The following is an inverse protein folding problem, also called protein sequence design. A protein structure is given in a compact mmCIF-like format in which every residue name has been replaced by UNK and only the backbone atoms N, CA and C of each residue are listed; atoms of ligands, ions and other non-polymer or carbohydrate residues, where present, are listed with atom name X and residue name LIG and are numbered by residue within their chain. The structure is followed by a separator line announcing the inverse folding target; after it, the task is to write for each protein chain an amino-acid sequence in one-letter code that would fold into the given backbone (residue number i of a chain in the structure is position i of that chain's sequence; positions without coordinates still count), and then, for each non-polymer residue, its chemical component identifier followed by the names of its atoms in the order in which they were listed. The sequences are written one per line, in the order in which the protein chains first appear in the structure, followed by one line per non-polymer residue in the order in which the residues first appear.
data_IF_659405868880
#
_entry.id   IF_659405868880
#
_cell.length_a   1.000
_cell.length_b   1.000
_cell.length_c   1.000
_cell.angle_alpha   90.00
_cell.angle_beta   90.00
_cell.angle_gamma   90.00
#
_symmetry.space_group_name_H-M   'P 1'
#
loop_
_entity.id
_entity.type
_entity.pdbx_description
1 polymer ?
#
# COMPACT_ATOMS: atom_id res chain seq x y z
N UNK A 1 -7.17 12.69 -8.94
CA UNK A 1 -8.97 12.59 -8.22
C UNK A 1 -8.28 12.58 -7.04
N UNK A 2 -8.11 11.74 -5.79
CA UNK A 2 -7.71 11.77 -4.54
C UNK A 2 -7.39 13.29 -3.68
N UNK A 3 -5.94 13.75 -4.21
CA UNK A 3 -5.53 14.76 -4.02
C UNK A 3 -6.81 15.85 -3.59
N UNK A 4 -7.51 15.82 -4.98
CA UNK A 4 -8.38 17.07 -4.89
C UNK A 4 -9.54 16.84 -3.91
N UNK A 5 -9.86 15.40 -3.64
CA UNK A 5 -10.57 15.05 -2.85
C UNK A 5 -10.56 15.71 -1.09
N UNK A 6 -9.20 14.32 -0.88
CA UNK A 6 -8.69 15.55 0.50
C UNK A 6 -8.37 16.58 0.66
N UNK A 7 -7.89 17.48 -0.16
CA UNK A 7 -7.59 19.03 -0.04
C UNK A 7 -9.21 19.89 0.28
N UNK A 8 -10.31 19.22 -1.19
CA UNK A 8 -11.32 19.51 -0.76
C UNK A 8 -12.11 19.42 1.02
N UNK A 9 -12.22 18.07 0.96
CA UNK A 9 -12.46 17.63 2.33
C UNK A 9 -11.87 18.49 3.82
N UNK A 10 -10.47 18.47 3.68
CA UNK A 10 -9.59 19.50 4.33
C UNK A 10 -10.01 20.91 4.77
N UNK A 11 -10.13 21.49 3.52
CA UNK A 11 -10.52 23.45 3.38
C UNK A 11 -11.74 23.31 4.37
N UNK A 12 -12.80 22.49 3.60
CA UNK A 12 -14.40 22.48 3.90
C UNK A 12 -14.24 22.55 5.91
N UNK A 13 -13.83 21.42 6.39
CA UNK A 13 -13.98 20.62 7.66
C UNK A 13 -12.77 21.45 8.36
N UNK A 14 -12.14 22.09 8.35
CA UNK A 14 -10.99 22.51 9.47
C UNK A 14 -11.08 24.48 8.74
N UNK A 15 -11.18 24.62 7.39
CA UNK A 15 -10.77 25.98 7.01
C UNK A 15 -9.17 26.13 6.53
N UNK A 16 -9.11 25.15 6.70
CA UNK A 16 -7.47 24.93 6.34
C UNK A 16 -6.61 23.33 5.53
N UNK A 17 -5.64 23.62 4.96
CA UNK A 17 -5.17 22.79 4.54
C UNK A 17 -3.90 22.23 5.35
N UNK A 18 -3.99 22.92 6.03
CA UNK A 18 -2.90 22.33 7.79
C UNK A 18 -3.69 21.99 8.86
N UNK A 19 -3.34 20.61 9.15
CA UNK A 19 -3.59 19.93 10.05
C UNK A 19 -3.18 19.68 11.33
N UNK A 20 -3.31 20.27 12.73
CA UNK A 20 -1.92 19.94 13.77
C UNK A 20 -2.40 18.58 14.37
N UNK A 21 -1.45 17.81 14.17
CA UNK A 21 -1.73 16.55 14.85
C UNK A 21 -1.37 16.33 16.46
N UNK A 22 -0.17 16.94 16.73
CA UNK A 22 0.20 17.06 17.99
C UNK A 22 1.27 18.32 18.45
N UNK A 23 1.71 18.36 19.27
CA UNK A 23 2.72 19.87 19.42
C UNK A 23 3.79 19.81 18.60
N UNK A 24 4.15 18.34 17.84
CA UNK A 24 5.83 18.30 16.70
C UNK A 24 5.01 18.56 15.21
N UNK A 25 4.45 17.62 15.02
CA UNK A 25 3.44 17.41 13.48
C UNK A 25 2.30 17.86 12.94
N UNK A 26 2.72 18.64 12.00
CA UNK A 26 1.75 19.46 11.58
C UNK A 26 1.90 18.86 10.16
N UNK A 27 0.39 18.49 9.59
CA UNK A 27 0.46 17.70 8.35
C UNK A 27 -0.05 19.00 7.23
N UNK A 28 0.57 19.12 6.26
CA UNK A 28 -0.06 19.80 5.19
C UNK A 28 -0.48 19.07 3.97
N UNK A 29 -1.76 19.35 3.34
CA UNK A 29 -2.70 18.67 2.38
C UNK A 29 -2.20 19.99 1.27
N UNK A 30 -1.52 21.09 1.15
CA UNK A 30 -1.55 21.66 -0.28
C UNK A 30 -0.63 20.93 -1.34
N UNK A 31 -1.38 21.11 -2.31
CA UNK A 31 -0.80 20.06 -3.43
C UNK A 31 0.53 20.79 -4.02
N UNK A 32 1.38 20.03 -5.31
CA UNK A 32 0.79 18.74 -5.28
C UNK A 32 1.52 17.77 -4.38
N UNK A 33 0.93 16.86 -3.76
CA UNK A 33 1.40 15.66 -3.18
C UNK A 33 2.59 15.08 -3.85
N UNK A 34 3.55 14.90 -2.76
CA UNK A 34 4.92 14.18 -2.94
C UNK A 34 4.52 12.77 -4.35
N UNK A 35 5.16 12.58 -5.14
CA UNK A 35 5.14 11.17 -5.95
C UNK A 35 6.56 10.82 -6.09
N UNK A 36 6.44 9.38 -5.90
CA UNK A 36 7.83 8.72 -5.65
C UNK A 36 7.38 7.28 -6.12
N UNK A 37 8.92 6.68 -6.50
CA UNK A 37 8.56 4.92 -6.31
C UNK A 37 8.49 4.14 -5.58
N UNK A 38 8.12 3.22 -5.66
CA UNK A 38 8.43 2.03 -3.87
C UNK A 38 9.93 1.51 -4.03
N UNK A 39 10.84 1.51 -4.90
CA UNK A 39 12.17 1.75 -5.45
C UNK A 39 13.17 2.77 -4.83
N UNK A 40 12.46 3.54 -5.25
CA UNK A 40 13.37 4.85 -4.99
C UNK A 40 13.23 4.61 -3.43
N UNK A 41 12.16 4.51 -2.33
CA UNK A 41 11.94 4.71 -1.39
C UNK A 41 13.00 3.96 -0.70
N UNK A 42 12.65 2.66 -0.98
CA UNK A 42 14.11 1.87 -0.89
C UNK A 42 15.52 2.07 -1.41
N UNK A 43 15.37 2.67 -2.08
CA UNK A 43 17.05 2.89 -2.01
C UNK A 43 17.06 4.02 -1.17
N UNK A 44 16.50 5.50 -0.96
CA UNK A 44 16.61 6.21 -0.37
C UNK A 44 16.95 5.36 1.32
N UNK A 45 16.59 4.68 1.55
CA UNK A 45 17.13 3.85 2.84
C UNK A 45 17.91 2.54 3.20
N UNK A 46 17.82 1.99 2.07
CA UNK A 46 18.87 0.63 1.97
C UNK A 46 19.66 1.20 1.13
N UNK A 47 20.17 1.88 0.29
CA UNK A 47 21.20 2.40 -0.72
C UNK A 47 20.82 2.20 -1.52
N UNK A 48 21.19 2.63 -2.98
CA UNK A 48 21.27 2.16 -4.15
C UNK A 48 22.00 1.02 -4.99
N UNK A 49 22.57 0.34 -3.90
CA UNK A 49 22.74 -0.78 -4.51
C UNK A 49 21.96 -2.11 -4.10
N UNK A 50 21.17 -1.61 -3.52
CA UNK A 50 19.94 -2.43 -2.75
C UNK A 50 19.39 -3.73 -3.98
N UNK A 51 18.98 -3.35 -4.75
CA UNK A 51 18.84 -4.17 -6.15
C UNK A 51 19.28 -5.15 -6.55
N UNK A 52 21.21 -4.66 -6.92
CA UNK A 52 22.35 -5.07 -7.09
C UNK A 52 22.94 -6.31 -6.26
N UNK A 53 22.68 -6.80 -4.91
CA UNK A 53 23.13 -7.20 -4.21
C UNK A 53 22.36 -8.58 -3.92
N UNK A 54 23.20 -9.55 -3.63
CA UNK A 54 22.38 -11.25 -3.52
C UNK A 54 21.62 -11.33 -2.56
N UNK A 55 20.53 -12.55 -2.79
CA UNK A 55 19.64 -12.65 -1.77
C UNK A 55 20.24 -12.79 0.01
N UNK A 56 20.91 -13.28 -0.10
CA UNK A 56 21.54 -13.78 1.56
C UNK A 56 21.99 -12.30 2.02
N UNK A 57 23.13 -11.12 1.25
CA UNK A 57 22.68 -9.76 1.48
C UNK A 57 21.74 -9.54 1.79
N UNK A 58 20.17 -9.05 1.25
CA UNK A 58 19.26 -8.47 1.34
C UNK A 58 19.18 -8.98 2.71
N UNK A 59 18.93 -10.20 2.56
CA UNK A 59 18.51 -11.43 3.93
C UNK A 59 19.49 -10.51 5.17
N UNK A 60 20.40 -10.63 5.56
CA UNK A 60 21.46 -9.95 6.36
C UNK A 60 21.43 -8.69 6.66
N UNK A 61 21.39 -7.51 5.90
CA UNK A 61 21.08 -6.29 5.55
C UNK A 61 19.36 -6.35 6.65
N UNK A 62 18.75 -6.76 6.21
CA UNK A 62 16.93 -7.03 6.55
C UNK A 62 17.05 -7.09 8.29
N UNK A 63 17.85 -7.96 8.32
CA UNK A 63 18.00 -8.73 9.80
C UNK A 63 18.76 -7.93 10.71
N UNK A 64 19.74 -6.93 10.03
CA UNK A 64 20.74 -6.11 10.80
C UNK A 64 19.85 -4.77 11.23
N UNK A 65 18.43 -4.65 10.66
CA UNK A 65 17.18 -3.59 11.09
C UNK A 65 16.15 -4.37 12.00
N UNK A 66 16.52 -5.68 12.89
CA UNK A 66 15.88 -6.45 13.54
C UNK A 66 14.51 -6.84 13.31
N UNK A 67 14.33 -6.89 11.34
CA UNK A 67 13.56 -7.45 11.28
C UNK A 67 13.08 -9.19 11.05
N UNK A 68 11.72 -9.82 11.48
CA UNK A 68 11.35 -11.03 10.70
C UNK A 68 11.42 -11.26 9.53
N UNK A 69 12.42 -11.70 9.30
CA UNK A 69 12.67 -12.00 7.68
C UNK A 69 13.82 -13.31 8.16
N UNK A 70 13.30 -14.61 6.87
CA UNK A 70 13.91 -15.87 6.67
C UNK A 70 14.00 -16.11 5.74
N UNK A 71 15.24 -17.30 5.24
CA UNK A 71 15.73 -17.67 4.09
C UNK A 71 15.06 -18.45 3.09
N UNK A 72 13.39 -18.45 3.64
CA UNK A 72 12.71 -19.12 2.80
C UNK A 72 11.42 -17.81 2.70
N UNK A 73 11.85 -16.54 2.54
CA UNK A 73 10.82 -15.65 2.08
C UNK A 73 11.78 -15.11 0.76
N UNK A 74 11.17 -14.61 -0.11
CA UNK A 74 11.61 -14.24 -1.40
C UNK A 74 11.98 -12.92 -1.57
N UNK A 75 12.74 -12.81 -2.58
CA UNK A 75 13.45 -11.16 -2.26
C UNK A 75 12.57 -9.76 -2.39
N UNK A 76 11.29 -10.28 -2.52
CA UNK A 76 10.30 -9.09 -2.97
C UNK A 76 9.68 -9.12 -1.68
N UNK A 77 9.52 -10.19 -0.75
CA UNK A 77 8.70 -9.62 0.35
C UNK A 77 9.83 -9.54 1.53
N UNK A 78 10.89 -10.03 1.60
CA UNK A 78 12.06 -9.31 2.25
C UNK A 78 12.72 -7.81 2.00
N UNK A 79 12.01 -7.43 0.84
CA UNK A 79 12.41 -6.28 0.69
C UNK A 79 11.01 -4.92 1.31
N UNK A 80 9.74 -6.00 0.73
CA UNK A 80 8.35 -5.46 1.39
C UNK A 80 8.09 -5.02 3.48
N UNK A 81 8.77 -5.98 3.49
CA UNK A 81 9.28 -6.02 5.24
C UNK A 81 9.88 -4.89 5.67
N UNK A 82 11.19 -4.09 4.68
CA UNK A 82 11.62 -3.25 4.93
C UNK A 82 10.49 -1.61 4.88
N UNK A 83 9.86 -2.35 3.59
CA UNK A 83 8.90 -0.62 2.94
C UNK A 83 7.85 -0.51 4.44
N UNK A 84 6.89 -1.90 5.19
CA UNK A 84 6.43 -1.05 5.84
C UNK A 84 6.66 -1.43 7.23
N UNK A 85 7.86 -1.73 7.43
CA UNK A 85 8.39 -1.59 9.21
C UNK A 85 8.86 -0.21 9.18
N UNK A 86 9.59 0.06 8.06
CA UNK A 86 11.06 0.91 8.61
C UNK A 86 10.65 2.23 7.47
N UNK A 87 10.06 2.21 6.00
CA UNK A 87 9.67 3.12 5.20
C UNK A 87 8.41 4.14 5.60
N UNK A 88 7.60 2.84 5.60
CA UNK A 88 6.33 3.58 5.42
C UNK A 88 6.06 4.61 6.61
N UNK A 89 6.39 4.06 7.78
CA UNK A 89 6.79 5.34 9.06
C UNK A 89 7.30 6.59 8.85
N UNK A 90 8.24 6.47 8.10
CA UNK A 90 8.81 8.39 8.23
C UNK A 90 8.10 8.81 6.63
N UNK A 91 6.86 8.43 6.23
CA UNK A 91 6.44 9.39 5.08
C UNK A 91 4.91 10.28 6.11
N UNK A 92 5.68 11.16 6.67
CA UNK A 92 4.79 11.89 7.29
C UNK A 92 3.94 12.63 6.49
N UNK A 93 4.52 13.08 5.28
CA UNK A 93 3.35 14.29 4.79
C UNK A 93 3.21 13.49 3.33
N UNK A 94 1.57 13.97 2.47
CA UNK A 94 0.99 12.95 1.69
C UNK A 94 1.78 12.78 0.72
N UNK A 95 2.12 11.38 0.66
CA UNK A 95 2.96 10.87 -0.46
C UNK A 95 2.40 9.62 -1.29
N UNK A 96 2.60 9.89 -2.32
CA UNK A 96 1.89 8.59 -3.33
C UNK A 96 3.52 7.95 -3.54
N UNK A 97 2.90 6.77 -2.78
CA UNK A 97 4.26 5.80 -3.56
C UNK A 97 3.24 4.99 -4.49
N UNK A 98 4.05 4.31 -5.67
CA UNK A 98 3.96 4.23 -7.32
C UNK A 98 4.80 3.04 -7.34
N UNK A 99 4.17 2.87 -8.51
CA UNK A 99 5.59 1.70 -9.07
C UNK A 99 5.92 0.33 -8.14
N UNK A 100 4.90 -0.67 -7.21
CA UNK A 100 4.92 -1.45 -6.76
C UNK A 100 5.57 -3.08 -7.49
N UNK A 101 6.04 -3.66 -7.11
CA UNK A 101 6.03 -5.12 -7.75
C UNK A 101 4.93 -6.00 -7.75
N UNK A 102 4.76 -6.37 -8.77
CA UNK A 102 3.57 -7.20 -9.31
C UNK A 102 3.18 -8.04 -8.47
N UNK A 103 3.79 -9.18 -7.44
CA UNK A 103 3.64 -10.11 -7.00
C UNK A 103 2.98 -9.32 -5.46
N UNK A 104 3.27 -8.16 -5.38
CA UNK A 104 2.60 -7.80 -3.94
C UNK A 104 0.98 -6.98 -4.35
N UNK A 105 0.82 -6.70 -5.29
CA UNK A 105 -0.86 -6.14 -5.87
C UNK A 105 -1.18 -7.08 -6.84
N UNK A 106 -1.96 -8.19 -7.00
CA UNK A 106 -2.16 -9.07 -7.89
C UNK A 106 -3.33 -8.32 -8.68
N UNK A 107 -4.05 -7.90 -8.48
CA UNK A 107 -4.88 -7.07 -8.65
C UNK A 107 -4.89 -5.83 -9.81
N UNK A 108 -3.84 -5.68 -9.51
CA UNK A 108 -3.30 -4.25 -10.47
C UNK A 108 -2.35 -4.55 -11.89
N UNK A 109 -2.78 -3.97 -12.91
CA UNK A 109 -2.64 -4.14 -14.16
C UNK A 109 -0.91 -3.84 -14.25
N UNK A 110 -0.11 -4.34 -15.22
CA UNK A 110 1.44 -4.31 -15.30
C UNK A 110 1.38 -2.96 -15.48
N UNK A 111 2.60 -2.18 -15.71
CA UNK A 111 2.97 -1.06 -16.30
C UNK A 111 3.57 -1.39 -17.07
N UNK A 112 3.32 -0.67 -18.74
CA UNK A 112 3.56 -0.49 -19.96
C UNK A 112 4.91 -1.04 -20.46
N UNK A 113 5.91 0.04 -19.37
CA UNK A 113 7.30 -0.18 -19.40
C UNK A 113 7.85 -1.24 -19.14
N UNK A 114 7.44 -1.96 -18.11
CA UNK A 114 7.97 -2.93 -16.81
C UNK A 114 7.08 -3.90 -16.57
N UNK A 115 7.15 -5.11 -16.81
CA UNK A 115 6.13 -6.07 -16.46
C UNK A 115 6.70 -6.73 -15.27
N UNK A 116 7.12 -6.28 -14.51
CA UNK A 116 7.14 -7.01 -13.12
C UNK A 116 6.70 -5.77 -12.01
N UNK A 117 6.29 -4.52 -12.28
CA UNK A 117 5.53 -3.68 -11.47
C UNK A 117 4.36 -3.65 -12.19
N UNK A 118 3.56 -2.67 -11.41
CA UNK A 118 2.41 -2.62 -11.39
C UNK A 118 1.43 -0.96 -11.22
N UNK A 119 0.66 -0.62 -12.32
CA UNK A 119 0.27 0.98 -12.72
C UNK A 119 -0.47 0.99 -10.69
N UNK A 120 -0.05 1.21 -9.99
CA UNK A 120 -0.76 1.60 -8.66
C UNK A 120 0.10 3.03 -8.29
N UNK A 121 -0.73 3.17 -6.96
CA UNK A 121 -0.78 4.11 -6.31
C UNK A 121 -0.96 3.69 -4.51
N UNK A 122 0.09 3.79 -3.60
CA UNK A 122 -0.94 3.93 -2.17
C UNK A 122 -0.53 5.77 -1.81
N UNK A 123 -1.58 5.83 -1.35
CA UNK A 123 -1.32 7.34 -0.44
C UNK A 123 -1.09 7.14 0.84
N UNK A 124 0.20 7.71 1.15
CA UNK A 124 0.43 7.78 2.91
C UNK A 124 0.80 8.66 3.22
N UNK A 125 0.15 8.93 4.65
CA UNK A 125 0.32 10.02 5.07
C UNK A 125 -0.21 9.38 6.65
N UNK A 126 1.08 10.33 7.35
CA UNK A 126 1.60 9.75 8.98
C UNK A 126 2.07 8.56 9.15
N UNK A 127 2.46 8.43 7.99
CA UNK A 127 2.70 6.23 8.20
C UNK A 127 1.75 5.61 8.32
N UNK A 128 0.69 6.00 7.36
CA UNK A 128 -0.27 5.34 7.97
C UNK A 128 -1.05 5.27 6.18
N UNK A 129 -1.11 3.87 5.63
CA UNK A 129 -1.86 4.04 4.19
C UNK A 129 -3.51 4.49 3.96
N UNK A 130 -3.62 5.43 3.53
CA UNK A 130 -5.04 6.28 3.80
C UNK A 130 -5.93 5.81 2.26
N UNK A 131 -4.52 5.56 0.97
CA UNK A 131 -5.35 5.55 -0.21
C UNK A 131 -5.23 4.30 -1.00
N UNK A 132 -5.27 3.32 -0.99
CA UNK A 132 -4.67 2.44 -2.25
C UNK A 132 -5.75 2.89 -3.80
N UNK A 133 -4.89 2.54 -5.44
CA UNK A 133 -5.23 2.66 -5.94
C UNK A 133 -4.55 2.30 -7.37
N UNK A 134 -5.21 1.97 -8.06
CA UNK A 134 -4.95 0.97 -9.18
C UNK A 134 -5.78 1.05 -10.46
N UNK A 135 -4.98 0.86 -12.02
CA UNK A 135 -5.14 0.38 -12.97
C UNK A 135 -5.56 -1.07 -12.93
N UNK A 136 -7.06 -1.48 -12.45
CA UNK A 136 -7.67 -2.36 -12.90
C UNK A 136 -7.01 -3.21 -14.00
N UNK A 137 -6.41 -4.70 -13.27
CA UNK A 137 -6.09 -5.74 -14.31
C UNK A 137 -7.61 -6.32 -14.82
N UNK A 138 -8.22 -6.23 -16.74
CA UNK A 138 -9.36 -6.88 -17.01
C UNK A 138 -8.85 -7.78 -17.56
N UNK A 139 -7.97 -8.33 -17.83
CA UNK A 139 -7.60 -9.93 -18.69
C UNK A 139 -7.89 -10.62 -17.76
N UNK A 140 -8.68 -11.53 -18.56
CA UNK A 140 -9.42 -12.56 -17.32
C UNK A 140 -8.15 -13.64 -17.32
N UNK A 141 -7.90 -13.76 -18.29
CA UNK A 141 -5.85 -15.02 -18.81
C UNK A 141 -5.09 -14.42 -17.83
N UNK A 142 -4.52 -13.33 -17.76
CA UNK A 142 -3.52 -13.08 -16.71
C UNK A 142 -3.81 -13.09 -15.61
N UNK A 143 -5.28 -12.86 -14.74
CA UNK A 143 -6.09 -12.49 -13.79
C UNK A 143 -5.98 -13.92 -13.43
N UNK A 144 -6.13 -14.51 -13.69
CA UNK A 144 -6.51 -16.48 -13.42
C UNK A 144 -4.98 -16.96 -13.22
N UNK A 145 -3.78 -16.01 -13.88
CA UNK A 145 -2.64 -17.13 -13.82
C UNK A 145 -1.99 -16.40 -12.52
N UNK A 146 -2.46 -15.08 -12.55
CA UNK A 146 -1.69 -14.36 -11.11
C UNK A 146 -2.48 -15.23 -9.70
N UNK A 147 -4.00 -15.67 -10.02
CA UNK A 147 -4.37 -16.23 -8.76
C UNK A 147 -3.78 -17.52 -8.33
N UNK A 148 -3.56 -18.26 -9.73
CA UNK A 148 -3.09 -19.48 -9.30
C UNK A 148 -1.77 -19.54 -8.93
N UNK A 149 -0.70 -18.02 -9.11
CA UNK A 149 0.47 -17.77 -8.11
C UNK A 149 0.93 -17.78 -6.97
N UNK A 150 -0.54 -16.85 -6.52
CA UNK A 150 -0.66 -16.69 -5.29
C UNK A 150 -1.03 -17.73 -4.65
N UNK A 151 -1.84 -18.65 -4.77
CA UNK A 151 -2.13 -20.04 -4.18
C UNK A 151 -0.63 -20.80 -4.48
N UNK A 152 -0.01 -20.75 -5.55
CA UNK A 152 1.14 -21.55 -5.36
C UNK A 152 2.47 -21.33 -4.05
N UNK A 153 2.12 -20.07 -4.16
CA UNK A 153 3.26 -19.59 -3.50
C UNK A 153 2.70 -19.19 -1.60
N UNK A 154 1.36 -19.30 -1.24
CA UNK A 154 0.92 -19.26 -0.43
C UNK A 154 1.74 -19.88 0.84
N UNK A 155 2.56 -21.16 0.47
CA UNK A 155 3.19 -22.03 1.53
C UNK A 155 1.88 -22.86 2.85
N UNK A 156 1.01 -22.89 1.76
CA UNK A 156 -0.28 -23.76 2.87
C UNK A 156 -1.38 -22.62 3.98
N UNK A 157 -1.01 -21.67 4.33
CA UNK A 157 -1.85 -21.13 4.32
C UNK A 157 -3.42 -20.73 4.23
N UNK A 158 -4.25 -20.93 5.16
CA UNK A 158 -5.43 -21.16 4.55
C UNK A 158 -6.15 -20.08 4.26
N UNK A 159 -5.73 -18.85 4.97
CA UNK A 159 -6.20 -17.54 5.11
C UNK A 159 -6.10 -17.49 3.23
N UNK A 160 -4.99 -17.51 2.64
CA UNK A 160 -4.82 -17.55 1.30
C UNK A 160 -5.22 -18.22 0.30
N UNK A 161 -5.74 -19.39 0.69
CA UNK A 161 -6.20 -20.25 0.19
C UNK A 161 -8.21 -19.88 0.05
N UNK A 162 -7.83 -18.90 -1.13
CA UNK A 162 -9.23 -18.79 -1.29
C UNK A 162 -8.90 -19.10 -3.05
N UNK A 163 -10.62 -19.93 -2.86
CA UNK A 163 -10.74 -21.19 -4.09
C UNK A 163 -10.76 -19.88 -5.19
N UNK A 164 -9.63 -19.74 -6.34
CA UNK A 164 -10.33 -18.93 -7.20
C UNK A 164 -11.59 -18.48 -7.52
N UNK A 165 -11.98 -17.50 -7.63
CA UNK A 165 -13.22 -16.91 -7.92
C UNK A 165 -13.97 -17.03 -9.42
N UNK A 166 -13.91 -17.79 -9.31
CA UNK A 166 -14.85 -18.37 -11.08
C UNK A 166 -15.76 -17.39 -11.57
N UNK A 167 -16.70 -17.03 -10.60
CA UNK A 167 -17.88 -16.10 -11.50
C UNK A 167 -17.05 -14.63 -11.60
N UNK A 168 -15.90 -14.20 -10.70
CA UNK A 168 -15.18 -12.89 -10.83
C UNK A 168 -14.39 -12.96 -12.49
N UNK A 169 -13.91 -13.80 -12.33
CA UNK A 169 -13.02 -14.55 -13.57
C UNK A 169 -14.44 -14.11 -14.95
N UNK A 170 -15.05 -15.04 -14.71
CA UNK A 170 -16.50 -14.89 -16.12
C UNK A 170 -16.97 -13.72 -16.01
N UNK A 171 -17.27 -12.57 -15.34
CA UNK A 171 -17.75 -11.54 -15.14
C UNK A 171 -16.65 -10.83 -16.12
N UNK A 172 -15.17 -10.95 -16.38
CA UNK A 172 -14.16 -10.52 -16.38
C UNK A 172 -14.10 -10.67 -17.91
N UNK A 173 -14.49 -11.83 -18.42
CA UNK A 173 -14.47 -12.72 -19.56
C UNK A 173 -15.66 -11.96 -20.28
N UNK A 174 -16.87 -11.13 -19.97
CA UNK A 174 -17.98 -10.68 -20.72
C UNK A 174 -17.11 -9.39 -21.11
N UNK A 175 -16.15 -8.73 -21.04
CA UNK A 175 -15.40 -7.64 -20.91
C UNK A 175 -15.43 -6.35 -20.18
N UNK A 176 -14.77 -6.61 -19.41
CA UNK A 176 -14.37 -5.13 -18.33
C UNK A 176 -13.67 -3.86 -19.16
N UNK A 177 -14.61 -2.62 -19.17
CA UNK A 177 -13.27 -1.79 -19.50
C UNK A 177 -12.30 -1.33 -19.16
N UNK A 178 -11.12 -0.46 -19.85
CA UNK A 178 -10.08 -0.26 -18.64
C UNK A 178 -10.70 0.80 -17.84
N UNK A 179 -10.14 0.74 -16.88
CA UNK A 179 -10.49 1.19 -15.49
C UNK A 179 -9.83 1.37 -14.15
N UNK A 180 -9.55 2.57 -13.44
CA UNK A 180 -8.78 2.57 -12.58
C UNK A 180 -10.17 2.62 -11.32
N UNK A 181 -9.32 1.66 -9.83
CA UNK A 181 -9.91 1.68 -8.64
C UNK A 181 -9.23 2.42 -7.85
N UNK A 182 -9.95 2.94 -6.80
CA UNK A 182 -9.46 3.17 -5.42
C UNK A 182 -10.23 2.56 -4.30
N UNK A 183 -9.42 2.39 -3.29
CA UNK A 183 -9.71 2.34 -1.77
C UNK A 183 -10.00 3.50 -1.09
N UNK A 184 -10.46 4.05 -0.06
CA UNK A 184 -10.09 5.48 0.98
C UNK A 184 -10.95 4.85 2.09
N UNK A 185 -9.49 4.75 2.82
CA UNK A 185 -9.85 4.80 4.54
C UNK A 185 -10.49 5.90 5.30
N UNK A 186 -11.75 5.46 5.24
CA UNK A 186 -12.81 6.71 5.76
C UNK A 186 -12.09 7.20 7.55
N UNK A 187 -11.85 6.35 8.00
CA UNK A 187 -11.45 6.20 9.24
C UNK A 187 -10.30 6.78 9.48
N UNK A 188 -9.52 6.12 8.99
CA UNK A 188 -8.20 6.95 8.65
C UNK A 188 -7.94 9.36 8.39
N UNK A 189 -8.72 8.70 7.33
CA UNK A 189 -9.32 10.10 6.74
C UNK A 189 -9.72 11.26 7.74
N UNK A 190 -10.40 10.37 8.70
CA UNK A 190 -11.31 11.27 10.02
C UNK A 190 -10.04 11.39 10.97
N UNK A 191 -9.34 10.54 11.11
CA UNK A 191 -8.54 10.43 12.08
C UNK A 191 -7.34 11.89 11.73
N UNK A 192 -6.72 11.82 10.54
CA UNK A 192 -6.00 12.63 10.24
C UNK A 192 -6.32 13.86 10.14
N UNK A 193 -7.76 14.38 9.85
CA UNK A 193 -8.50 15.78 9.57
C UNK A 193 -9.04 15.92 11.23
N UNK A 194 -9.10 15.41 12.24
CA UNK A 194 -9.22 15.91 13.34
C UNK A 194 -8.14 15.53 14.45
N UNK A 195 -7.02 14.81 14.08
CA UNK A 195 -6.04 14.61 14.83
C UNK A 195 -5.85 13.96 15.91
N UNK A 196 -7.25 12.90 15.50
CA UNK A 196 -7.35 11.82 16.73
C UNK A 196 -6.35 10.81 16.76
N UNK A 197 -5.27 10.36 17.61
CA UNK A 197 -4.30 9.29 17.71
C UNK A 197 -4.65 8.20 17.80
N UNK A 198 -5.98 7.51 17.91
CA UNK A 198 -6.59 6.78 17.81
C UNK A 198 -7.70 6.42 16.98
N UNK A 199 -7.63 5.51 16.29
CA UNK A 199 -9.12 4.88 15.21
C UNK A 199 -10.52 4.79 16.01
N UNK A 200 -10.15 4.42 17.81
CA UNK A 200 -11.39 4.19 18.82
C UNK A 200 -11.90 5.84 18.66
N UNK A 201 -11.21 6.77 19.03
CA UNK A 201 -11.57 8.05 18.99
C UNK A 201 -12.55 8.75 17.75
N UNK A 202 -12.80 7.73 16.63
CA UNK A 202 -13.49 8.07 15.86
C UNK A 202 -14.18 7.44 15.20
N UNK A 203 -14.79 6.51 16.22
CA UNK A 203 -16.08 5.32 16.20
C UNK A 203 -16.69 5.27 16.99
N UNK A 204 -18.08 5.51 17.29
CA UNK A 204 -19.09 5.50 18.25
C UNK A 204 -18.84 4.39 19.23
N UNK A 205 -18.92 3.04 18.60
CA UNK A 205 -18.89 1.85 19.57
C UNK A 205 -17.21 0.60 18.84
N UNK A 206 -16.42 1.27 19.65
CA UNK A 206 -15.32 0.77 18.57
C UNK A 206 -15.32 -0.90 19.50
N UNK A 207 -14.35 -2.19 18.62
CA UNK A 207 -14.53 -3.63 19.63
C UNK A 207 -13.82 -2.87 20.59
N UNK A 208 -14.32 -3.62 21.67
CA UNK A 208 -13.84 -3.87 22.59
C UNK A 208 -13.59 -5.31 23.10
N UNK A 209 -12.54 -5.96 23.84
CA UNK A 209 -11.89 -7.43 24.23
C UNK A 209 -13.27 -7.49 25.23
N UNK A 210 -13.66 -8.65 24.65
CA UNK A 210 -14.67 -9.17 25.91
C UNK A 210 -14.01 -9.49 27.63
N UNK A 211 -15.23 -8.71 28.49
CA UNK A 211 -14.42 -9.09 29.99
C UNK A 211 -14.47 -10.47 30.16
N UNK A 212 -13.50 -10.80 30.56
CA UNK A 212 -13.23 -12.09 31.44
C UNK A 212 -14.11 -12.39 32.33
#
# INVERSE_FOLDING_TARGET
MVEALITTVAQNVNGSLQVQLNEETTLDFTPPFRRVTYKELICERMGNDWYDVSSAERLSRAQALELEVDAGMSDVLVTHEIYEKVVEHELIQPTFVTRMPRQLVPLAKTCDDDDSLVDVYELEINGLEVSPGYSELNDPIEQRKRFQEQIDTADGNPEVSEIIDEDFLTALEHGMPPAGGLGLGIDRLVMLLTGAESIRDVILFPHLRPKK
#
